data_IF_410685344062
#
_entry.id   IF_410685344062
#
_cell.length_a   1.000
_cell.length_b   1.000
_cell.length_c   1.000
_cell.angle_alpha   90.00
_cell.angle_beta   90.00
_cell.angle_gamma   90.00
#
_symmetry.space_group_name_H-M   'P 1'
#
loop_
_entity.id
_entity.type
_entity.pdbx_description
1 polymer ?
#
# COMPACT_ATOMS: atom_id res chain seq x y z
N UNK A 1 20.54 -17.98 6.99
CA UNK A 1 20.48 -16.37 6.97
C UNK A 1 19.18 -16.31 7.83
N UNK A 2 19.49 -15.16 8.87
CA UNK A 2 18.32 -14.46 9.87
C UNK A 2 17.16 -13.83 9.10
N UNK A 3 15.90 -13.48 9.86
CA UNK A 3 14.58 -12.76 9.36
C UNK A 3 15.58 -11.28 8.99
N UNK A 4 15.78 -10.96 10.05
CA UNK A 4 16.39 -9.24 9.55
C UNK A 4 17.20 -8.89 8.67
N UNK A 5 18.08 -10.40 8.21
CA UNK A 5 18.91 -9.87 6.45
C UNK A 5 18.07 -10.17 5.82
N UNK A 6 17.04 -11.10 5.53
CA UNK A 6 16.41 -11.37 4.78
C UNK A 6 15.53 -9.96 4.77
N UNK A 7 14.94 -9.52 5.57
CA UNK A 7 13.94 -7.94 5.51
C UNK A 7 14.57 -6.87 4.58
N UNK A 8 15.90 -6.74 5.41
CA UNK A 8 16.54 -6.18 5.02
C UNK A 8 17.41 -6.11 3.39
N UNK A 9 17.45 -7.15 3.06
CA UNK A 9 17.35 -7.31 1.43
C UNK A 9 16.30 -7.24 0.47
N UNK A 10 14.92 -7.38 0.88
CA UNK A 10 13.85 -7.17 0.84
C UNK A 10 13.39 -5.19 0.61
N UNK A 11 13.95 -4.63 1.15
CA UNK A 11 13.92 -3.23 1.41
C UNK A 11 15.09 -2.60 0.11
N UNK A 12 16.18 -3.58 0.34
CA UNK A 12 17.22 -2.58 -0.27
C UNK A 12 16.55 -2.97 -2.11
N UNK A 13 15.84 -4.04 -2.09
CA UNK A 13 15.32 -4.59 -3.85
C UNK A 13 14.35 -3.45 -3.92
N UNK A 14 13.28 -3.10 -3.03
CA UNK A 14 12.76 -2.34 -2.66
C UNK A 14 12.97 -0.62 -3.29
N UNK A 15 14.30 -0.52 -2.60
CA UNK A 15 14.98 1.44 -3.30
C UNK A 15 15.18 1.11 -3.96
N UNK A 16 16.00 -0.07 -4.99
CA UNK A 16 16.60 -0.32 -5.90
C UNK A 16 15.18 0.15 -6.83
N UNK A 17 14.13 -0.42 -6.65
CA UNK A 17 12.94 -0.11 -7.98
C UNK A 17 12.32 1.20 -7.94
N UNK A 18 13.12 1.75 -6.86
CA UNK A 18 11.80 3.23 -6.29
C UNK A 18 12.87 4.28 -6.34
N UNK A 19 13.33 4.48 -7.58
CA UNK A 19 14.38 5.45 -8.01
C UNK A 19 13.13 6.65 -7.77
N UNK A 20 12.12 7.10 -7.98
CA UNK A 20 11.80 8.33 -7.83
C UNK A 20 9.97 7.97 -7.37
N UNK A 21 9.14 8.95 -6.35
CA UNK A 21 7.79 9.02 -5.96
C UNK A 21 7.44 7.69 -6.56
N UNK A 22 6.87 8.19 -7.85
CA UNK A 22 6.51 7.71 -8.96
C UNK A 22 6.42 5.89 -9.37
N UNK A 23 8.11 5.79 -9.04
CA UNK A 23 8.58 4.27 -9.16
C UNK A 23 8.04 3.52 -7.53
N UNK A 24 8.33 4.16 -6.80
CA UNK A 24 8.02 3.90 -5.13
C UNK A 24 6.23 3.61 -5.02
N UNK A 25 5.48 4.00 -5.64
CA UNK A 25 4.24 4.15 -5.91
C UNK A 25 3.86 2.52 -6.72
N UNK A 26 4.29 2.74 -7.83
CA UNK A 26 4.19 1.53 -8.50
C UNK A 26 4.55 0.18 -8.36
N UNK A 27 5.64 0.36 -7.79
CA UNK A 27 6.31 -1.14 -6.57
C UNK A 27 5.82 -1.48 -5.50
N UNK A 28 5.11 -0.39 -4.79
CA UNK A 28 3.63 -0.61 -4.02
C UNK A 28 2.78 -1.24 -4.50
N UNK A 29 2.00 -0.72 -5.37
CA UNK A 29 0.75 -1.34 -6.11
C UNK A 29 1.00 -2.44 -6.73
N UNK A 30 2.55 -3.03 -7.31
CA UNK A 30 2.62 -4.56 -7.62
C UNK A 30 2.89 -5.15 -6.61
N UNK A 31 3.04 -4.89 -5.35
CA UNK A 31 3.33 -5.36 -4.18
C UNK A 31 2.08 -5.58 -3.45
N UNK A 32 0.95 -4.93 -3.30
CA UNK A 32 0.05 -5.19 -3.20
C UNK A 32 -0.75 -5.51 -4.02
N UNK A 33 -1.07 -5.21 -5.55
CA UNK A 33 -1.85 -6.61 -6.42
C UNK A 33 -1.36 -7.89 -5.90
N UNK A 34 0.21 -8.18 -6.03
CA UNK A 34 0.96 -9.74 -5.34
C UNK A 34 0.29 -10.02 -4.18
N UNK A 35 -0.13 -9.28 -3.05
CA UNK A 35 -0.42 -9.67 -2.38
C UNK A 35 -1.98 -9.45 -2.17
N UNK A 36 -3.04 -9.83 -3.10
CA UNK A 36 -4.11 -9.83 -3.57
C UNK A 36 -5.16 -8.55 -3.05
N UNK A 37 -4.63 -7.40 -3.46
CA UNK A 37 -5.68 -5.87 -3.11
C UNK A 37 -6.16 -6.48 -4.35
N UNK A 38 -7.23 -5.16 -4.34
CA UNK A 38 -8.68 -4.91 -4.85
C UNK A 38 -7.61 -3.16 -5.36
N UNK A 39 -7.13 -3.14 -6.29
CA UNK A 39 -6.86 -1.48 -7.10
C UNK A 39 -8.60 -0.90 -7.47
N UNK A 40 -8.66 0.33 -6.76
CA UNK A 40 -9.81 1.08 -6.63
C UNK A 40 -9.08 2.36 -7.61
N UNK A 41 -10.27 3.27 -8.69
CA UNK A 41 -10.46 3.97 -8.97
C UNK A 41 -10.97 5.33 -8.17
N UNK A 42 -10.27 6.10 -8.18
CA UNK A 42 -11.18 7.57 -7.36
C UNK A 42 -12.03 8.19 -7.75
N UNK A 43 -12.00 7.79 -8.86
CA UNK A 43 -13.58 8.53 -9.92
C UNK A 43 -14.89 7.53 -9.74
N UNK A 44 -14.68 5.87 -9.62
CA UNK A 44 -15.79 5.72 -9.27
C UNK A 44 -16.38 5.40 -7.95
N UNK A 45 -17.64 4.82 -7.86
CA UNK A 45 -18.49 4.40 -6.82
C UNK A 45 -17.56 3.21 -6.01
N UNK A 46 -17.64 3.06 -4.76
CA UNK A 46 -16.71 2.25 -4.32
C UNK A 46 -17.92 1.19 -4.06
N UNK A 47 -17.42 -0.14 -4.17
CA UNK A 47 -18.31 -0.98 -3.02
C UNK A 47 -17.06 -2.06 -2.35
N UNK A 48 -17.44 -1.48 -1.18
CA UNK A 48 -16.41 -2.31 -0.02
C UNK A 48 -16.82 -2.93 1.08
N UNK A 49 -16.68 -4.36 0.80
CA UNK A 49 -16.92 -5.67 1.51
C UNK A 49 -15.77 -5.78 2.84
N UNK A 50 -16.74 -6.01 3.90
CA UNK A 50 -16.25 -6.87 5.06
C UNK A 50 -15.21 -7.94 4.75
N UNK A 51 -13.69 -7.78 5.02
CA UNK A 51 -12.92 -8.75 5.05
C UNK A 51 -11.95 -8.48 3.28
N UNK A 52 -12.72 -7.28 2.85
CA UNK A 52 -11.90 -6.71 1.47
C UNK A 52 -10.56 -6.39 1.90
N UNK A 53 -9.66 -6.46 0.95
CA UNK A 53 -8.39 -5.83 0.67
C UNK A 53 -8.64 -4.65 -0.15
N UNK A 54 -8.16 -3.35 -0.22
CA UNK A 54 -8.47 -2.16 -1.14
C UNK A 54 -6.82 -1.85 -0.92
N UNK A 55 -6.28 -0.79 -2.54
CA UNK A 55 -5.78 0.16 -2.55
C UNK A 55 -6.05 1.10 -3.74
N UNK A 56 -6.02 2.51 -3.24
CA UNK A 56 -6.32 3.68 -4.31
C UNK A 56 -4.92 4.10 -4.80
N UNK A 57 -4.39 4.62 -6.19
CA UNK A 57 -3.63 5.65 -6.11
C UNK A 57 -4.06 6.77 -6.49
N UNK A 58 -2.96 8.29 -6.14
CA UNK A 58 -3.46 9.27 -6.07
C UNK A 58 -2.22 10.22 -7.17
N UNK A 59 -2.55 10.55 -8.69
CA UNK A 59 -1.72 11.21 -9.17
C UNK A 59 0.19 10.07 -9.69
N UNK A 60 -0.04 8.82 -9.38
CA UNK A 60 0.97 8.38 -9.01
C UNK A 60 1.81 8.22 -8.25
N UNK A 61 1.49 9.61 -7.19
CA UNK A 61 2.66 9.75 -6.33
C UNK A 61 2.35 9.29 -4.95
N UNK A 62 1.19 9.23 -4.68
CA UNK A 62 0.55 8.72 -3.36
C UNK A 62 -0.32 7.37 -3.31
N UNK A 63 -0.06 6.29 -2.46
CA UNK A 63 -0.88 4.77 -2.31
C UNK A 63 -1.69 4.84 -0.98
N UNK A 64 -2.70 4.49 -1.09
CA UNK A 64 -3.45 4.54 -0.08
C UNK A 64 -4.06 2.85 0.22
N UNK A 65 -3.44 2.20 0.86
CA UNK A 65 -4.35 0.63 1.08
C UNK A 65 -4.64 0.53 2.49
N UNK A 66 -5.39 -0.25 2.57
CA UNK A 66 -6.32 -0.82 3.81
C UNK A 66 -6.43 -2.09 3.91
N UNK A 67 -6.97 -3.03 4.88
CA UNK A 67 -7.66 -3.78 4.69
C UNK A 67 -9.12 -3.29 5.72
N UNK A 68 -10.37 -4.11 5.52
CA UNK A 68 -11.56 -4.03 6.07
C UNK A 68 -11.46 -4.85 7.32
N UNK A 69 -12.15 -4.64 8.55
CA UNK A 69 -12.33 -5.42 9.48
C UNK A 69 -13.86 -6.31 9.22
N UNK A 70 -14.27 -7.23 10.16
CA UNK A 70 -15.20 -7.71 10.33
C UNK A 70 -16.45 -7.47 10.94
N UNK A 71 -15.92 -6.35 11.85
CA UNK A 71 -17.59 -5.48 12.66
C UNK A 71 -17.21 -4.05 12.29
N UNK A 72 -17.65 -3.51 12.90
CA UNK A 72 -18.44 -1.88 12.75
C UNK A 72 -17.38 -0.82 12.55
N UNK A 73 -17.05 -0.14 11.64
CA UNK A 73 -15.80 0.78 11.94
C UNK A 73 -16.04 2.04 12.89
N UNK A 74 -17.53 2.54 12.70
CA UNK A 74 -17.90 3.55 13.95
C UNK A 74 -17.78 2.43 15.52
N UNK A 75 -17.96 1.49 15.69
CA UNK A 75 -17.24 1.04 17.18
C UNK A 75 -16.09 0.76 16.80
N UNK A 76 -15.26 0.02 16.18
CA UNK A 76 -14.01 -0.86 16.36
C UNK A 76 -13.12 0.35 15.94
N UNK A 77 -13.36 1.50 14.76
CA UNK A 77 -12.39 2.33 14.80
C UNK A 77 -11.28 2.07 13.78
N UNK A 78 -10.46 3.17 13.43
CA UNK A 78 -9.08 2.28 12.27
C UNK A 78 -7.81 2.55 13.03
N UNK A 79 -6.66 1.58 12.11
CA UNK A 79 -5.77 1.29 12.62
C UNK A 79 -4.73 2.01 11.46
N UNK A 80 -4.21 3.32 11.86
CA UNK A 80 -3.72 4.17 10.57
C UNK A 80 -2.28 3.85 10.88
N UNK A 81 -1.20 3.60 9.89
CA UNK A 81 0.39 3.98 9.59
C UNK A 81 0.25 4.40 8.43
N UNK A 82 1.15 6.05 8.70
CA UNK A 82 1.79 6.44 7.12
C UNK A 82 2.85 6.87 7.41
N UNK A 83 3.65 6.86 5.71
CA UNK A 83 4.72 7.53 5.89
C UNK A 83 4.77 8.15 4.19
N UNK A 84 6.09 8.50 4.12
CA UNK A 84 5.90 9.36 2.72
C UNK A 84 6.78 8.48 1.45
N UNK A 85 6.28 8.64 0.25
CA UNK A 85 6.96 8.42 -0.56
C UNK A 85 8.02 9.60 -1.27
N UNK A 86 8.11 10.61 -1.27
CA UNK A 86 9.52 11.17 -1.76
C UNK A 86 10.45 11.15 -1.05
N UNK A 87 11.74 11.91 -1.64
CA UNK A 87 13.10 12.10 -0.51
C UNK A 87 13.94 13.78 -1.84
N UNK A 88 14.39 14.60 -1.02
CA UNK A 88 14.96 15.54 -1.79
C UNK A 88 15.77 15.10 -2.99
N UNK A 89 16.27 15.67 -3.57
CA UNK A 89 16.58 14.94 -5.52
C UNK A 89 17.50 16.35 -5.71
#
# INVERSE_FOLDING_TARGET
>A
MTEAYKTAESLIEFIHKSSSTFHAVSTMAERLKSAGYVELDLRDKWKIEKGGNYFVTRNGTAVFAFSVGLGDPAQDGFRIVAAHSDSPT
#
